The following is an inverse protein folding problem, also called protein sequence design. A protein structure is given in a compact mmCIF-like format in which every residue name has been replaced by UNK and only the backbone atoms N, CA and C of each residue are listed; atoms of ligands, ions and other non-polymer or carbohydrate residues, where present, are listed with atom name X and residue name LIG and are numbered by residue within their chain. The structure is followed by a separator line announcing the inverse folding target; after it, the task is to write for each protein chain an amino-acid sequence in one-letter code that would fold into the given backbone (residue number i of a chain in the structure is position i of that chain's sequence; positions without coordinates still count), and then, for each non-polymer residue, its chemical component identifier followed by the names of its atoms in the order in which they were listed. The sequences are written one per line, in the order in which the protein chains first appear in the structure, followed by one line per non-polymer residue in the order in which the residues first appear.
data_IF_641346122498
#
_entry.id   IF_641346122498
#
_cell.length_a   1.000
_cell.length_b   1.000
_cell.length_c   1.000
_cell.angle_alpha   90.00
_cell.angle_beta   90.00
_cell.angle_gamma   90.00
#
_symmetry.space_group_name_H-M   'P 1'
#
loop_
_entity.id
_entity.type
_entity.pdbx_description
1 polymer ?
#
# COMPACT_ATOMS: atom_id res chain seq x y z
N UNK A 1 9.47 4.96 -14.61
CA UNK A 1 10.21 4.65 -13.77
C UNK A 1 9.86 4.77 -11.79
N UNK A 2 9.45 6.04 -11.35
CA UNK A 2 9.06 5.84 -10.18
C UNK A 2 7.86 5.85 -9.36
N UNK A 3 6.19 5.41 -10.47
CA UNK A 3 5.20 4.59 -9.90
C UNK A 3 5.80 3.70 -9.41
N UNK A 4 6.69 2.24 -9.74
CA UNK A 4 7.12 1.40 -8.73
C UNK A 4 7.55 1.62 -7.73
N UNK A 5 8.44 2.36 -7.82
CA UNK A 5 9.38 2.59 -6.66
C UNK A 5 8.42 2.88 -5.57
N UNK A 6 7.47 4.04 -5.58
CA UNK A 6 6.43 4.74 -4.72
C UNK A 6 5.74 3.47 -4.26
N UNK A 7 4.94 2.64 -4.81
CA UNK A 7 4.53 1.30 -4.58
C UNK A 7 4.96 0.33 -3.94
N UNK A 8 6.07 -0.11 -3.97
CA UNK A 8 7.21 -0.44 -2.98
C UNK A 8 7.70 -0.22 -1.78
N UNK A 9 7.76 1.07 -1.68
CA UNK A 9 8.02 1.55 -0.41
C UNK A 9 7.14 1.76 0.17
N UNK A 10 5.84 1.84 -0.23
CA UNK A 10 4.71 2.11 0.57
C UNK A 10 4.08 0.63 1.03
N UNK A 11 4.62 -0.33 0.12
CA UNK A 11 3.85 -1.97 0.91
C UNK A 11 5.09 -2.27 1.69
N UNK A 12 5.95 -1.85 1.77
CA UNK A 12 7.12 -1.85 2.48
C UNK A 12 6.87 -0.91 3.86
N UNK A 13 6.19 0.10 4.14
CA UNK A 13 5.71 0.95 4.81
C UNK A 13 4.40 0.36 5.61
N UNK A 14 4.00 -0.84 5.32
CA UNK A 14 2.48 -1.16 5.80
C UNK A 14 1.64 -0.86 5.40
N UNK A 15 0.96 0.02 3.91
CA UNK A 15 0.41 0.73 3.26
C UNK A 15 -0.99 0.06 3.40
N UNK A 16 -1.71 0.48 4.63
CA UNK A 16 -3.21 -0.11 4.60
C UNK A 16 -4.35 -0.19 3.42
N UNK A 17 -3.96 1.00 2.83
CA UNK A 17 -5.15 1.12 1.38
C UNK A 17 -4.59 1.45 0.19
N UNK A 18 -4.98 0.69 -0.66
CA UNK A 18 -4.33 0.21 -2.12
C UNK A 18 -5.19 1.05 -2.79
N UNK A 19 -6.12 1.47 -2.38
CA UNK A 19 -7.15 2.79 -3.23
C UNK A 19 -6.28 3.79 -3.08
N UNK A 20 -5.90 4.28 -1.90
CA UNK A 20 -5.08 5.97 -1.50
C UNK A 20 -3.89 5.84 -2.36
N UNK A 21 -2.91 4.71 -2.13
CA UNK A 21 -1.81 4.48 -2.99
C UNK A 21 -2.26 4.31 -4.32
N UNK A 22 -3.22 3.97 -5.27
CA UNK A 22 -3.66 4.18 -6.62
C UNK A 22 -3.43 5.82 -6.47
N UNK A 23 -4.16 6.75 -5.98
CA UNK A 23 -4.56 7.94 -6.16
C UNK A 23 -3.28 8.87 -6.18
N UNK A 24 -2.38 8.51 -4.96
CA UNK A 24 -1.01 9.24 -4.44
C UNK A 24 0.26 8.90 -6.01
N UNK A 25 0.03 7.58 -6.76
CA UNK A 25 0.44 7.23 -7.72
C UNK A 25 -0.11 7.95 -9.46
N UNK A 26 -0.99 9.00 -9.11
CA UNK A 26 -1.96 9.48 -10.32
C UNK A 26 -2.55 7.83 -10.97
N UNK A 27 -2.99 7.11 -10.59
CA UNK A 27 -4.30 6.08 -10.95
C UNK A 27 -5.70 6.76 -11.23
N UNK A 28 -6.28 6.34 -11.91
CA UNK A 28 -7.76 6.90 -12.03
C UNK A 28 -8.18 5.90 -10.42
N UNK A 29 -8.01 4.62 -10.02
CA UNK A 29 -8.53 3.60 -9.51
C UNK A 29 -7.72 2.63 -8.99
N UNK A 30 -7.99 1.87 -8.04
CA UNK A 30 -7.58 0.36 -7.00
C UNK A 30 -7.15 -0.28 -8.18
N UNK A 31 -8.05 -0.25 -8.93
CA UNK A 31 -8.19 -1.66 -10.57
C UNK A 31 -7.69 -1.23 -11.42
N UNK A 32 -6.86 0.02 -11.59
CA UNK A 32 -5.85 0.62 -12.62
C UNK A 32 -4.50 0.76 -11.81
N UNK A 33 -4.04 0.70 -10.70
CA UNK A 33 -3.03 0.13 -9.78
C UNK A 33 -2.61 -1.32 -10.12
N UNK A 34 -3.81 -2.10 -9.81
CA UNK A 34 -3.56 -3.52 -9.69
C UNK A 34 -3.31 -4.48 -11.05
N UNK A 35 -3.98 -3.20 -12.10
CA UNK A 35 -3.34 -3.94 -13.20
C UNK A 35 -1.62 -3.72 -13.48
N UNK A 36 -1.49 -2.06 -13.67
CA UNK A 36 -0.56 -1.92 -13.38
C UNK A 36 0.73 -2.49 -12.71
N UNK A 37 0.63 -2.62 -11.32
CA UNK A 37 1.35 -3.36 -10.55
C UNK A 37 1.44 -4.28 -10.65
N UNK A 38 0.78 -5.51 -11.01
CA UNK A 38 0.90 -7.01 -11.53
C UNK A 38 2.20 -6.95 -13.06
N UNK A 39 1.80 -5.82 -13.82
CA UNK A 39 2.72 -5.65 -14.61
C UNK A 39 4.03 -5.52 -14.88
N UNK A 40 4.22 -5.07 -13.85
CA UNK A 40 5.49 -3.85 -12.92
C UNK A 40 6.42 -5.25 -12.22
N UNK A 41 5.69 -6.19 -11.63
CA UNK A 41 6.11 -6.78 -10.69
C UNK A 41 5.65 -8.23 -10.68
N UNK A 42 5.51 -8.41 -11.65
CA UNK A 42 4.59 -10.04 -11.97
C UNK A 42 3.28 -10.38 -10.82
N UNK A 43 3.38 -9.88 -9.74
CA UNK A 43 2.67 -10.51 -8.47
C UNK A 43 1.53 -9.61 -8.26
N UNK A 44 0.04 -9.49 -8.05
CA UNK A 44 -0.66 -8.77 -7.14
C UNK A 44 0.18 -8.47 -5.47
N UNK A 45 -0.31 -6.69 -5.32
CA UNK A 45 -0.05 -6.03 -4.38
C UNK A 45 -0.52 -6.98 -2.70
N UNK A 46 -1.36 -7.30 -3.09
CA UNK A 46 -2.62 -8.14 -2.17
C UNK A 46 -1.25 -9.38 -1.41
N UNK A 47 -1.20 -10.42 -2.80
CA UNK A 47 0.37 -11.17 -2.45
C UNK A 47 1.31 -10.62 -1.54
N UNK A 48 1.98 -9.56 -1.96
CA UNK A 48 2.77 -8.80 -1.71
C UNK A 48 2.95 -7.99 0.42
N UNK A 49 2.05 -7.67 0.35
CA UNK A 49 1.09 -7.38 1.69
C UNK A 49 1.27 -8.71 2.29
N UNK A 50 0.26 -9.48 1.78
CA UNK A 50 0.03 -11.02 3.04
C UNK A 50 1.89 -11.25 3.53
N UNK A 51 2.68 -11.36 2.82
CA UNK A 51 3.84 -11.31 2.92
C UNK A 51 4.56 -10.51 3.64
N UNK A 52 4.69 -9.55 3.83
CA UNK A 52 4.90 -8.07 4.53
C UNK A 52 4.27 -8.55 6.15
N UNK A 53 3.07 -8.08 5.60
CA UNK A 53 2.10 -8.23 6.62
C UNK A 53 2.05 -9.15 7.83
N UNK A 54 2.40 -10.38 7.10
CA UNK A 54 3.12 -11.99 8.32
C UNK A 54 4.50 -11.63 9.12
N UNK A 55 5.46 -10.74 8.49
CA UNK A 55 6.69 -10.34 8.66
C UNK A 55 6.67 -8.84 9.95
N UNK A 56 5.51 -7.87 9.66
CA UNK A 56 5.03 -6.95 10.46
C UNK A 56 4.27 -6.84 11.09
N UNK A 57 3.45 -8.33 11.04
CA UNK A 57 2.26 -8.31 12.23
C UNK A 57 3.13 -8.65 13.58
N UNK A 58 4.51 -9.53 13.45
CA UNK A 58 5.12 -9.48 14.39
C UNK A 58 6.06 -8.18 15.09
N UNK A 59 6.34 -7.46 14.52
CA UNK A 59 6.63 -6.01 14.49
C UNK A 59 5.67 -4.63 15.25
N UNK A 60 4.23 -4.49 14.37
CA UNK A 60 3.15 -3.57 14.39
C UNK A 60 2.44 -3.66 15.93
N UNK A 61 2.66 -3.77 16.98
CA UNK A 61 1.82 -3.97 18.34
C UNK A 61 2.19 -2.32 18.73
N UNK A 62 3.04 -1.82 18.12
CA UNK A 62 3.50 -0.29 18.88
C UNK A 62 3.61 0.64 17.54
N UNK A 63 2.22 1.38 16.92
CA UNK A 63 2.06 2.44 16.28
C UNK A 63 0.83 3.45 16.05
N UNK A 64 0.93 3.69 17.31
CA UNK A 64 -0.27 4.45 17.50
C UNK A 64 -0.46 5.89 16.66
N UNK A 65 -1.20 6.59 15.52
CA UNK A 65 -1.25 7.80 15.51
C UNK A 65 -2.56 7.80 14.05
N UNK A 66 -3.84 8.26 14.93
CA UNK A 66 -4.80 8.96 13.57
C UNK A 66 -5.90 8.33 14.51
N UNK A 67 -5.94 8.86 15.45
CA UNK A 67 -6.99 9.53 16.63
C UNK A 67 -7.51 11.00 15.59
N UNK A 68 -8.40 11.59 15.97
CA UNK A 68 -9.00 13.09 15.32
C UNK A 68 -9.50 12.65 14.01
N UNK A 69 -10.63 12.71 13.73
CA UNK A 69 -11.21 13.25 13.17
C UNK A 69 -12.72 13.44 13.48
N UNK A 70 -13.00 14.02 14.65
CA UNK A 70 -14.22 14.50 15.52
C UNK A 70 -14.27 15.50 15.88
N UNK A 71 -14.16 16.65 15.27
CA UNK A 71 -14.99 18.02 15.24
C UNK A 71 -14.95 18.87 13.75
N UNK A 72 -16.93 18.61 13.72
CA UNK A 72 -17.38 19.67 13.57
C UNK A 72 -18.64 19.23 13.60
#
# INVERSE_FOLDING_TARGET
QVRRDLAIARLDAGAANFAELALELGFADGSAFHKAFKKWTGSTPGQYRTQVAAETASAESSGVLSETLGRR
#
